data_IF_137116840292
#
_entry.id   IF_137116840292
#
_cell.length_a   1.000
_cell.length_b   1.000
_cell.length_c   1.000
_cell.angle_alpha   90.00
_cell.angle_beta   90.00
_cell.angle_gamma   90.00
#
_symmetry.space_group_name_H-M   'P 1'
#
loop_
_entity.id
_entity.type
_entity.pdbx_description
1 polymer ?
#
# COMPACT_ATOMS: atom_id res chain seq x y z
N UNK A 1 -6.83 32.72 6.34
CA UNK A 1 -5.59 31.45 6.96
C UNK A 1 -6.76 30.42 6.47
N UNK A 2 -7.28 29.96 5.50
CA UNK A 2 -7.78 28.81 5.08
C UNK A 2 -6.80 27.16 5.17
N UNK A 3 -7.18 26.96 6.18
CA UNK A 3 -6.96 25.74 6.08
C UNK A 3 -7.46 24.88 5.39
N UNK A 4 -7.08 23.73 4.86
CA UNK A 4 -7.99 22.77 3.94
C UNK A 4 -8.64 22.06 4.70
N UNK A 5 -9.67 21.52 4.72
CA UNK A 5 -10.70 21.11 5.53
C UNK A 5 -10.65 19.65 5.21
N UNK A 6 -10.59 18.18 5.84
CA UNK A 6 -11.02 16.86 5.19
C UNK A 6 -12.06 16.92 4.93
N UNK A 7 -12.40 16.36 3.70
CA UNK A 7 -13.48 17.07 2.10
C UNK A 7 -13.11 17.70 0.90
N UNK A 8 -12.30 18.85 1.13
CA UNK A 8 -12.13 19.33 -0.17
C UNK A 8 -11.93 19.44 -1.27
N UNK A 9 -11.48 18.16 -1.18
CA UNK A 9 -10.92 17.17 -2.23
C UNK A 9 -11.74 16.19 -3.55
N UNK A 10 -12.80 15.92 -2.41
CA UNK A 10 -13.70 15.26 -2.81
C UNK A 10 -14.60 15.66 -4.03
N UNK A 11 -14.00 15.92 -5.11
CA UNK A 11 -14.41 16.15 -6.81
C UNK A 11 -14.34 15.37 -7.48
N UNK A 12 -14.67 14.88 -8.62
CA UNK A 12 -14.52 13.62 -9.85
C UNK A 12 -12.81 14.30 -10.66
N UNK A 13 -12.04 13.70 -11.24
CA UNK A 13 -10.92 14.07 -11.42
C UNK A 13 -11.36 14.73 -12.85
N UNK A 14 -10.85 15.32 -13.50
CA UNK A 14 -10.81 15.62 -14.83
C UNK A 14 -9.58 14.10 -15.67
N UNK A 15 -9.69 14.25 -16.93
CA UNK A 15 -8.87 13.13 -17.62
C UNK A 15 -7.86 13.76 -18.00
N UNK A 16 -6.19 13.15 -17.90
CA UNK A 16 -4.95 13.71 -18.28
C UNK A 16 -5.08 13.51 -19.57
N UNK A 17 -5.40 12.48 -19.81
CA UNK A 17 -5.34 11.99 -21.34
C UNK A 17 -6.61 10.72 -21.75
N UNK A 18 -6.78 10.19 -22.79
CA UNK A 18 -7.47 9.10 -23.51
C UNK A 18 -6.85 8.46 -23.43
N UNK A 19 -6.79 6.93 -22.38
CA UNK A 19 -6.07 5.90 -22.29
C UNK A 19 -6.83 4.47 -23.43
N UNK A 20 -7.81 4.92 -24.36
CA UNK A 20 -8.16 4.37 -25.44
C UNK A 20 -7.36 4.67 -26.32
N UNK A 21 -6.63 6.06 -26.52
CA UNK A 21 -6.34 6.57 -28.03
C UNK A 21 -4.90 6.20 -28.09
N UNK A 22 -4.56 5.33 -29.00
CA UNK A 22 -3.00 4.71 -29.10
C UNK A 22 -2.19 5.43 -29.00
N UNK A 23 -2.06 6.69 -29.28
CA UNK A 23 -1.47 7.88 -29.37
C UNK A 23 -0.78 8.56 -28.64
N UNK A 24 -2.24 8.32 -27.55
CA UNK A 24 -2.12 9.65 -26.58
C UNK A 24 -0.89 9.24 -25.47
N UNK A 25 -0.61 9.59 -24.40
CA UNK A 25 1.02 9.86 -23.21
C UNK A 25 0.62 10.61 -21.99
N UNK A 26 0.85 10.29 -20.90
CA UNK A 26 1.48 11.76 -19.91
C UNK A 26 1.77 12.29 -20.62
N UNK A 27 1.91 13.95 -19.97
CA UNK A 27 3.09 14.82 -20.15
C UNK A 27 3.93 14.39 -19.26
N UNK A 28 5.44 14.68 -20.39
CA UNK A 28 6.51 14.30 -19.86
C UNK A 28 7.14 14.66 -18.10
N UNK A 29 6.26 15.77 -18.00
CA UNK A 29 6.23 16.27 -16.76
C UNK A 29 5.71 15.42 -15.28
N UNK A 30 4.74 14.63 -15.61
CA UNK A 30 3.67 14.36 -14.97
C UNK A 30 4.19 13.51 -14.04
N UNK A 31 3.47 13.05 -12.92
CA UNK A 31 3.69 12.59 -11.58
C UNK A 31 3.30 10.65 -11.76
N UNK A 32 3.69 9.72 -10.92
CA UNK A 32 3.14 8.77 -10.96
C UNK A 32 3.02 8.06 -9.81
N UNK A 33 2.26 7.61 -9.72
CA UNK A 33 1.44 6.63 -8.93
C UNK A 33 1.71 4.46 -8.70
N UNK A 34 2.32 4.27 -8.60
CA UNK A 34 2.05 2.80 -8.70
C UNK A 34 1.26 1.93 -7.92
N UNK A 35 0.27 1.16 -8.09
CA UNK A 35 -0.58 0.54 -6.98
C UNK A 35 -0.42 -0.85 -7.58
N UNK A 36 0.83 -1.69 -6.42
CA UNK A 36 0.34 -3.67 -6.88
C UNK A 36 -0.71 -4.19 -6.11
N UNK A 37 -1.30 -5.51 -6.73
CA UNK A 37 -2.24 -6.17 -6.02
C UNK A 37 -0.98 -7.02 -5.21
N UNK A 38 -1.85 -7.72 -3.93
CA UNK A 38 -1.16 -8.92 -3.36
C UNK A 38 -0.45 -9.75 -4.04
N UNK A 39 0.48 -10.05 -3.65
CA UNK A 39 1.64 -11.57 -4.20
C UNK A 39 0.67 -12.78 -4.97
N UNK A 40 -0.39 -13.16 -3.87
CA UNK A 40 -1.13 -14.59 -3.11
C UNK A 40 -1.95 -14.68 -4.79
N UNK A 41 -2.76 -12.79 -4.77
CA UNK A 41 -3.86 -13.13 -6.08
C UNK A 41 -3.08 -13.37 -7.18
N UNK A 42 -1.80 -12.34 -7.33
CA UNK A 42 -1.09 -12.80 -8.72
C UNK A 42 -0.90 -14.41 -8.82
N UNK A 43 -0.26 -15.32 -7.97
CA UNK A 43 0.20 -16.40 -7.94
C UNK A 43 -1.34 -17.23 -8.52
N UNK A 44 -2.41 -16.57 -8.10
CA UNK A 44 -3.86 -17.32 -8.07
C UNK A 44 -4.02 -17.39 -9.71
N UNK A 45 -3.97 -15.81 -10.72
CA UNK A 45 -4.56 -15.75 -11.46
C UNK A 45 -3.03 -16.39 -12.64
N UNK A 46 -1.59 -16.84 -11.95
CA UNK A 46 -0.91 -17.29 -12.68
C UNK A 46 -1.21 -18.46 -12.69
N UNK A 47 -1.90 -19.15 -11.60
CA UNK A 47 -2.49 -20.86 -11.39
C UNK A 47 -3.40 -21.04 -12.49
N UNK A 48 -4.35 -20.01 -12.48
CA UNK A 48 -5.75 -19.92 -13.28
C UNK A 48 -5.50 -19.91 -15.25
N UNK A 49 -4.11 -19.24 -15.56
CA UNK A 49 -3.67 -19.46 -17.04
C UNK A 49 -3.00 -20.59 -17.07
N UNK A 50 -2.35 -21.22 -15.83
CA UNK A 50 -1.49 -22.12 -16.62
C UNK A 50 -2.44 -23.62 -16.32
N UNK A 51 -3.99 -23.55 -15.81
CA UNK A 51 -4.40 -24.33 -15.85
C UNK A 51 -5.46 -24.15 -17.21
N UNK A 52 -5.31 -23.25 -17.76
CA UNK A 52 -6.25 -23.05 -18.90
C UNK A 52 -7.77 -22.12 -18.76
N UNK A 53 -7.43 -21.48 -17.92
CA UNK A 53 -8.47 -20.65 -17.15
C UNK A 53 -8.09 -18.72 -17.76
N UNK A 54 -8.25 -18.81 -19.55
CA UNK A 54 -7.65 -17.44 -19.86
C UNK A 54 -8.84 -16.78 -19.70
N UNK A 55 -9.79 -17.88 -19.67
CA UNK A 55 -11.42 -16.07 -20.12
C UNK A 55 -11.64 -15.49 -18.47
N UNK A 56 -11.34 -16.85 -17.62
CA UNK A 56 -11.40 -15.78 -16.32
C UNK A 56 -10.60 -14.88 -15.90
N UNK A 57 -8.95 -14.98 -16.31
CA UNK A 57 -8.19 -14.10 -16.08
C UNK A 57 -8.41 -12.68 -16.90
N UNK A 58 -9.22 -13.54 -17.95
CA UNK A 58 -9.21 -11.91 -18.71
C UNK A 58 -10.31 -11.06 -18.26
N UNK A 59 -11.89 -11.77 -17.72
CA UNK A 59 -12.80 -11.37 -17.01
C UNK A 59 -12.34 -10.83 -15.72
N UNK A 60 -10.93 -11.01 -15.20
CA UNK A 60 -10.62 -10.84 -13.94
C UNK A 60 -10.01 -9.18 -14.28
N UNK A 61 -9.25 -8.64 -15.38
CA UNK A 61 -8.47 -7.75 -16.21
C UNK A 61 -9.54 -6.85 -16.60
N UNK A 62 -10.70 -7.19 -17.12
CA UNK A 62 -11.83 -6.09 -17.45
C UNK A 62 -12.15 -5.39 -15.75
N UNK A 63 -12.47 -6.28 -15.14
CA UNK A 63 -12.86 -6.15 -13.62
C UNK A 63 -11.93 -4.47 -12.79
N UNK A 64 -11.03 -5.54 -13.42
CA UNK A 64 -9.72 -4.60 -12.13
C UNK A 64 -9.33 -3.14 -12.69
N UNK A 65 -9.43 -3.15 -13.85
CA UNK A 65 -9.41 -1.75 -15.04
C UNK A 65 -10.64 -0.90 -14.47
N UNK A 66 -11.94 -1.24 -14.35
CA UNK A 66 -13.29 -1.05 -14.12
C UNK A 66 -12.89 -0.41 -12.79
N UNK A 67 -12.28 -1.37 -11.25
CA UNK A 67 -12.39 -1.00 -10.63
C UNK A 67 -11.53 0.47 -10.73
N UNK A 68 -9.90 0.49 -11.15
CA UNK A 68 -9.11 1.28 -11.45
C UNK A 68 -9.64 2.84 -12.11
N UNK A 69 -10.47 3.05 -12.91
CA UNK A 69 -11.29 4.16 -13.74
C UNK A 69 -12.03 4.54 -12.89
N UNK A 70 -12.97 3.76 -12.22
CA UNK A 70 -14.16 4.14 -10.97
C UNK A 70 -14.06 4.20 -9.43
N UNK A 71 -12.66 3.60 -9.21
CA UNK A 71 -12.69 3.99 -7.51
C UNK A 71 -11.09 4.52 -7.54
N UNK A 72 -10.59 3.81 -8.00
CA UNK A 72 -8.67 4.49 -7.36
C UNK A 72 -8.68 5.69 -7.88
N UNK A 73 -9.16 5.81 -9.13
CA UNK A 73 -8.72 7.57 -9.74
C UNK A 73 -9.55 8.53 -8.68
N UNK A 74 -10.49 8.31 -7.77
CA UNK A 74 -11.28 8.77 -7.21
C UNK A 74 -10.68 9.00 -6.19
N UNK A 75 -9.80 8.05 -5.21
CA UNK A 75 -9.35 7.39 -3.98
C UNK A 75 -7.62 8.72 -3.88
N UNK A 76 -7.64 8.81 -5.46
CA UNK A 76 -5.68 9.23 -5.67
C UNK A 76 -6.37 10.68 -5.96
N UNK A 77 -7.89 11.56 -6.21
CA UNK A 77 -8.19 12.79 -6.40
C UNK A 77 -8.83 13.43 -5.45
N UNK A 78 -9.54 12.39 -4.29
CA UNK A 78 -9.39 12.87 -2.72
C UNK A 78 -8.19 12.47 -1.83
N UNK A 79 -6.95 11.97 -1.82
CA UNK A 79 -5.91 11.77 -1.04
C UNK A 79 -5.21 12.61 -1.36
N UNK A 80 -4.59 12.92 -2.81
CA UNK A 80 -3.67 13.48 -3.21
C UNK A 80 -4.00 14.59 -3.92
N UNK A 81 -5.73 15.70 -3.86
CA UNK A 81 -5.91 16.55 -4.76
C UNK A 81 -5.50 17.82 -4.10
N UNK A 82 -4.45 18.14 -4.42
CA UNK A 82 -3.82 19.20 -3.68
C UNK A 82 -2.26 20.01 -5.07
N UNK A 83 -2.52 21.16 -4.76
CA UNK A 83 -1.64 22.06 -5.83
C UNK A 83 -1.02 22.85 -4.26
N UNK A 84 -0.03 22.99 -4.89
CA UNK A 84 0.73 24.48 -4.44
C UNK A 84 1.37 25.76 -4.92
N UNK A 85 1.71 26.78 -4.50
CA UNK A 85 1.68 28.08 -4.90
C UNK A 85 3.23 28.33 -4.49
N UNK A 86 4.02 28.44 -5.37
CA UNK A 86 5.60 28.27 -5.48
C UNK A 86 6.25 29.15 -4.39
N UNK A 87 5.31 30.00 -4.15
CA UNK A 87 5.70 31.31 -3.20
C UNK A 87 5.62 30.92 -1.80
N UNK A 88 4.38 29.68 -1.84
CA UNK A 88 3.87 29.38 -0.12
C UNK A 88 3.78 27.50 -0.51
N UNK A 89 4.95 26.93 -0.36
CA UNK A 89 4.98 25.14 -1.50
C UNK A 89 4.30 24.42 0.41
N UNK A 90 4.24 25.08 1.27
CA UNK A 90 4.06 24.46 2.61
C UNK A 90 2.86 23.84 2.76
N UNK A 91 2.13 25.51 2.08
CA UNK A 91 0.47 25.87 1.92
C UNK A 91 -0.54 24.55 0.57
N UNK A 92 -0.82 23.57 1.11
CA UNK A 92 -1.72 22.52 0.02
C UNK A 92 -2.99 23.28 -0.06
N UNK A 93 -3.50 23.64 -1.51
CA UNK A 93 -4.49 24.07 -1.81
C UNK A 93 -5.34 23.01 -2.06
N UNK A 94 -6.55 22.99 -1.96
CA UNK A 94 -7.16 21.78 -2.39
C UNK A 94 -7.56 21.63 -4.21
N UNK A 95 -7.63 21.07 -4.85
CA UNK A 95 -7.60 20.98 -6.12
C UNK A 95 -7.75 20.10 -6.93
N UNK A 96 -8.44 19.65 -8.06
CA UNK A 96 -8.48 19.31 -9.25
C UNK A 96 -7.90 18.58 -9.83
N UNK A 97 -7.39 17.14 -9.81
CA UNK A 97 -6.13 16.66 -10.52
C UNK A 97 -6.79 16.50 -11.95
N UNK A 98 -5.49 16.54 -12.71
CA UNK A 98 -6.12 15.51 -14.06
C UNK A 98 -5.61 14.01 -14.14
N UNK A 99 -6.25 13.15 -14.20
CA UNK A 99 -5.54 12.00 -13.98
C UNK A 99 -5.84 10.63 -14.84
N UNK A 100 -4.96 9.83 -15.26
CA UNK A 100 -5.22 8.81 -16.27
C UNK A 100 -4.94 7.86 -15.53
N UNK A 101 -4.89 6.15 -15.85
CA UNK A 101 -4.46 5.12 -15.14
C UNK A 101 -4.63 3.75 -16.37
N UNK A 102 -3.35 3.05 -16.04
CA UNK A 102 -3.60 1.47 -17.16
C UNK A 102 -3.24 1.18 -16.33
N UNK A 103 -3.72 -0.42 -16.48
CA UNK A 103 -3.29 -1.36 -15.96
C UNK A 103 -2.69 -2.18 -16.42
N UNK A 104 -1.57 -3.11 -15.71
CA UNK A 104 -0.74 -4.02 -16.90
C UNK A 104 -0.75 -5.33 -16.14
N UNK A 105 -0.50 -6.00 -16.37
CA UNK A 105 -0.33 -7.60 -15.80
C UNK A 105 0.97 -8.38 -15.66
N UNK A 106 2.21 -7.43 -15.97
CA UNK A 106 3.12 -8.11 -16.10
C UNK A 106 4.57 -7.25 -15.79
N UNK A 107 5.38 -7.43 -15.20
CA UNK A 107 6.52 -6.46 -15.08
C UNK A 107 7.55 -7.22 -15.57
N UNK A 108 8.58 -5.90 -16.70
CA UNK A 108 9.90 -6.33 -17.52
C UNK A 108 10.73 -7.16 -16.78
N UNK A 109 11.15 -8.29 -17.13
CA UNK A 109 11.95 -9.57 -16.61
C UNK A 109 12.04 -10.07 -15.71
N UNK A 110 10.73 -10.12 -15.10
CA UNK A 110 9.40 -11.02 -14.23
C UNK A 110 8.94 -11.82 -15.53
N UNK A 111 9.43 -13.35 -14.93
CA UNK A 111 8.32 -14.32 -15.96
C UNK A 111 7.65 -14.90 -14.78
N UNK A 112 6.24 -13.97 -14.13
CA UNK A 112 5.20 -14.05 -13.69
C UNK A 112 4.70 -13.18 -14.11
N UNK A 113 2.77 -13.10 -13.41
CA UNK A 113 2.12 -11.74 -13.78
C UNK A 113 1.69 -11.36 -12.28
N UNK A 114 2.04 -10.04 -12.65
CA UNK A 114 2.44 -9.30 -11.43
C UNK A 114 1.57 -7.81 -12.05
N UNK A 115 0.25 -7.93 -11.64
CA UNK A 115 -0.96 -7.04 -11.83
C UNK A 115 -0.76 -5.97 -10.72
N UNK A 116 -0.85 -4.83 -11.65
CA UNK A 116 -0.70 -3.25 -11.00
C UNK A 116 -1.28 -2.48 -11.62
N UNK A 117 -1.97 -1.43 -11.06
CA UNK A 117 -2.03 -0.30 -12.44
C UNK A 117 -0.62 0.97 -12.14
N UNK A 118 -0.83 2.07 -13.29
CA UNK A 118 -0.10 3.23 -13.32
C UNK A 118 -0.90 4.47 -12.99
N UNK A 119 -1.02 5.27 -12.19
CA UNK A 119 -1.82 6.18 -12.16
C UNK A 119 -1.48 7.41 -12.72
N UNK A 120 -0.91 8.02 -13.66
CA UNK A 120 -0.50 9.47 -13.54
C UNK A 120 -1.38 10.50 -13.84
N UNK A 121 -0.49 11.57 -13.06
CA UNK A 121 -1.11 12.80 -12.46
C UNK A 121 -0.54 13.88 -13.56
N UNK A 122 -1.19 14.90 -13.86
CA UNK A 122 -0.78 15.76 -14.50
C UNK A 122 0.40 16.75 -13.25
N UNK A 123 1.52 17.48 -14.16
CA UNK A 123 2.21 18.53 -13.21
C UNK A 123 1.45 19.75 -12.43
N UNK A 124 0.41 19.70 -13.08
CA UNK A 124 -0.32 21.06 -13.05
C UNK A 124 -1.86 20.70 -12.33
N UNK A 125 -2.80 21.39 -10.98
CA UNK A 125 -3.92 21.41 -11.10
C UNK A 125 -4.87 22.51 -10.78
N UNK A 126 -6.01 22.41 -10.93
CA UNK A 126 -6.74 23.70 -11.26
C UNK A 126 -7.36 23.54 -9.51
N UNK A 127 -7.39 24.94 -9.04
CA UNK A 127 -7.68 25.32 -7.59
C UNK A 127 -9.01 25.20 -7.45
N UNK A 128 -9.84 24.46 -6.47
CA UNK A 128 -11.25 24.39 -6.77
C UNK A 128 -11.34 25.59 -6.13
N UNK A 129 -11.08 26.66 -5.13
CA UNK A 129 -11.91 27.76 -4.74
C UNK A 129 -11.34 29.01 -5.58
N UNK A 130 -10.68 28.79 -6.37
CA UNK A 130 -9.98 30.22 -7.29
C UNK A 130 -10.04 29.70 -8.73
N UNK A 131 -10.42 28.60 -9.25
CA UNK A 131 -9.72 27.96 -10.99
C UNK A 131 -8.59 28.53 -11.52
N UNK A 132 -7.76 28.95 -10.41
CA UNK A 132 -6.24 28.70 -10.69
C UNK A 132 -5.55 27.82 -11.10
N UNK A 133 -4.86 27.24 -12.33
CA UNK A 133 -3.53 26.34 -12.29
C UNK A 133 -2.45 26.80 -11.75
N UNK A 134 -2.35 25.33 -10.72
CA UNK A 134 -0.94 25.99 -9.89
C UNK A 134 -0.21 24.55 -10.01
N UNK A 135 1.07 24.22 -9.46
CA UNK A 135 1.75 22.84 -9.77
C UNK A 135 0.96 22.04 -8.61
N UNK A 136 0.98 21.12 -9.24
CA UNK A 136 0.50 19.82 -8.08
C UNK A 136 1.50 19.44 -6.56
N UNK A 137 1.03 19.70 -5.58
CA UNK A 137 1.64 19.55 -4.29
C UNK A 137 2.44 18.09 -4.52
N UNK A 138 3.55 17.84 -4.60
CA UNK A 138 4.80 16.77 -4.85
C UNK A 138 4.77 15.63 -3.05
N UNK A 139 4.83 16.63 -1.58
CA UNK A 139 4.54 15.79 -0.74
C UNK A 139 2.86 15.38 -0.41
N UNK A 140 2.10 16.16 -0.99
CA UNK A 140 0.49 15.56 -0.73
C UNK A 140 0.54 14.32 -1.44
N UNK A 141 1.26 14.09 -2.61
CA UNK A 141 1.19 13.13 -3.53
C UNK A 141 1.64 12.04 -2.62
N UNK A 142 2.51 11.96 -2.06
CA UNK A 142 3.20 10.64 -0.93
C UNK A 142 2.16 10.50 0.13
N UNK A 143 2.23 11.96 0.85
CA UNK A 143 0.81 11.70 1.84
C UNK A 143 -0.26 11.25 1.43
N UNK A 144 -0.87 11.30 0.54
CA UNK A 144 -2.22 11.06 0.35
C UNK A 144 -1.91 9.22 0.22
N UNK A 145 -1.06 9.00 -0.95
CA UNK A 145 -0.87 7.34 -1.27
C UNK A 145 -1.12 7.06 -0.22
N UNK A 146 0.06 6.84 1.14
CA UNK A 146 0.56 6.08 2.09
C UNK A 146 -0.26 6.01 3.17
N UNK A 147 -1.14 7.61 3.40
CA UNK A 147 -1.85 7.74 4.38
C UNK A 147 -3.59 7.28 4.04
N UNK A 148 -3.70 6.95 2.62
CA UNK A 148 -5.43 6.82 2.37
C UNK A 148 -5.04 6.14 1.36
N UNK A 149 -4.69 6.20 0.21
CA UNK A 149 -5.20 5.54 -1.38
C UNK A 149 -4.56 4.46 -1.31
N UNK A 150 -3.44 4.02 -0.93
CA UNK A 150 -2.81 2.38 -0.94
C UNK A 150 -4.39 1.57 -0.12
N UNK A 151 -4.52 2.26 1.06
CA UNK A 151 -5.68 1.37 2.01
C UNK A 151 -6.91 0.76 1.28
N UNK A 152 -7.13 2.14 0.52
CA UNK A 152 -8.56 2.04 -0.17
C UNK A 152 -8.35 1.40 -1.00
N UNK A 153 -7.40 1.51 -2.21
CA UNK A 153 -7.41 0.36 -2.73
C UNK A 153 -7.25 -1.47 -2.84
N UNK A 154 -6.50 -1.33 -1.65
CA UNK A 154 -6.44 -2.85 -1.24
C UNK A 154 -7.42 -3.39 -0.71
N UNK A 155 -8.10 -2.41 -0.07
CA UNK A 155 -9.52 -2.83 0.12
C UNK A 155 -10.85 -2.92 -0.99
N UNK A 156 -10.46 -2.25 -1.68
CA UNK A 156 -11.31 -2.66 -3.01
C UNK A 156 -10.94 -3.61 -3.94
N UNK A 157 -9.35 -4.04 -4.05
CA UNK A 157 -8.75 -5.24 -4.79
C UNK A 157 -9.59 -6.39 -3.83
N UNK A 158 -9.44 -6.35 -2.88
CA UNK A 158 -9.83 -7.59 -1.91
C UNK A 158 -11.02 -7.96 -2.10
N UNK A 159 -11.87 -7.08 -1.86
CA UNK A 159 -13.28 -7.01 -2.36
C UNK A 159 -14.08 -7.36 -3.50
N UNK A 160 -13.06 -7.03 -4.78
CA UNK A 160 -13.44 -7.37 -6.39
C UNK A 160 -12.78 -8.82 -6.11
N UNK A 161 -11.49 -9.34 -5.46
CA UNK A 161 -11.13 -10.36 -5.60
C UNK A 161 -12.26 -12.23 -4.19
N UNK A 162 -12.40 -10.86 -3.45
CA UNK A 162 -13.85 -12.19 -2.43
C UNK A 162 -15.24 -12.67 -3.49
N UNK A 163 -15.28 -11.52 -4.44
CA UNK A 163 -16.71 -11.80 -5.21
C UNK A 163 -16.51 -12.11 -6.34
N UNK A 164 -15.23 -12.37 -7.02
CA UNK A 164 -14.87 -12.99 -8.16
C UNK A 164 -14.38 -14.29 -8.33
N UNK A 165 -13.92 -15.10 -6.94
CA UNK A 165 -13.23 -15.86 -6.61
C UNK A 165 -13.56 -16.45 -5.36
N UNK A 166 -14.31 -15.86 -4.14
CA UNK A 166 -14.41 -16.74 -3.25
C UNK A 166 -13.13 -16.79 -2.06
N UNK A 167 -12.44 -16.17 -1.94
CA UNK A 167 -11.39 -15.98 -1.41
C UNK A 167 -11.21 -15.50 -0.23
N UNK A 168 -10.22 -15.65 0.75
CA UNK A 168 -10.47 -15.15 1.91
C UNK A 168 -8.97 -14.38 2.32
N UNK A 169 -8.93 -13.63 3.13
CA UNK A 169 -7.47 -12.42 3.26
C UNK A 169 -7.68 -12.90 4.59
N UNK A 170 -5.69 -12.80 4.86
CA UNK A 170 -5.41 -12.40 5.96
C UNK A 170 -4.05 -12.57 6.19
N UNK A 171 -3.48 -12.27 7.20
CA UNK A 171 -1.80 -11.76 7.67
C UNK A 171 -0.87 -12.98 7.37
N UNK A 172 -0.26 -13.56 6.60
CA UNK A 172 0.71 -14.36 5.89
C UNK A 172 1.92 -14.80 7.34
N UNK A 173 1.76 -13.99 7.90
CA UNK A 173 2.81 -13.66 9.19
C UNK A 173 2.82 -12.56 10.24
N UNK A 174 3.53 -12.90 11.14
CA UNK A 174 3.24 -11.95 12.50
C UNK A 174 3.61 -10.60 11.57
N UNK A 175 4.70 -10.45 11.17
CA UNK A 175 4.84 -9.09 10.80
C UNK A 175 4.37 -8.19 9.36
N UNK A 176 3.41 -9.02 8.81
CA UNK A 176 2.51 -8.73 7.45
C UNK A 176 2.21 -7.40 7.74
N UNK A 177 2.48 -6.58 6.53
CA UNK A 177 1.74 -5.33 7.07
C UNK A 177 0.54 -5.37 5.59
N UNK A 178 0.42 -5.79 4.40
CA UNK A 178 -0.10 -6.55 3.41
C UNK A 178 -0.84 -7.84 3.74
N UNK A 179 -2.12 -8.09 3.45
CA UNK A 179 -2.78 -8.79 3.73
C UNK A 179 -2.48 -9.82 2.38
N UNK A 180 -2.54 -11.30 2.61
CA UNK A 180 -2.57 -11.63 1.42
C UNK A 180 -3.49 -13.03 1.23
N UNK A 181 -4.01 -13.88 0.34
CA UNK A 181 -5.05 -15.19 -0.16
C UNK A 181 -4.73 -16.39 1.53
N UNK A 182 -5.72 -16.26 2.32
CA UNK A 182 -5.24 -17.18 3.53
C UNK A 182 -6.19 -18.36 3.56
N UNK A 183 -7.38 -18.21 2.36
CA UNK A 183 -8.20 -19.67 2.09
C UNK A 183 -8.98 -19.74 0.87
N UNK A 184 -8.71 -20.16 0.04
CA UNK A 184 -7.08 -21.33 0.03
C UNK A 184 -6.33 -20.35 -0.07
N UNK A 185 -5.40 -21.52 0.62
CA UNK A 185 -3.69 -20.85 0.88
C UNK A 185 -2.90 -20.32 -0.09
N UNK A 186 -3.42 -19.31 -1.07
CA UNK A 186 -2.68 -18.63 -2.31
C UNK A 186 -1.24 -17.87 -1.31
N UNK A 187 -1.47 -17.63 -0.44
CA UNK A 187 0.15 -16.99 0.03
C UNK A 187 1.26 -18.34 0.36
N UNK A 188 0.89 -19.42 0.03
CA UNK A 188 1.97 -20.39 0.71
C UNK A 188 2.82 -20.89 -1.02
N UNK A 189 2.19 -19.97 -1.57
CA UNK A 189 2.76 -20.34 -3.34
C UNK A 189 3.35 -19.01 -3.53
N UNK A 190 3.54 -18.44 -2.84
CA UNK A 190 3.95 -17.06 -3.01
C UNK A 190 5.58 -17.30 -2.21
N UNK A 191 6.35 -17.23 -3.16
CA UNK A 191 7.99 -17.99 -2.72
C UNK A 191 8.50 -16.14 -2.15
N UNK A 192 9.19 -16.60 -1.50
CA UNK A 192 9.50 -15.37 0.05
C UNK A 192 10.75 -15.08 -0.63
N UNK A 193 11.45 -15.22 -1.66
CA UNK A 193 12.28 -14.78 -2.45
C UNK A 193 11.76 -13.90 -3.57
N UNK A 194 10.34 -14.42 -4.04
CA UNK A 194 9.89 -12.93 -5.34
C UNK A 194 10.30 -11.85 -5.41
N UNK A 195 10.70 -11.71 -6.33
CA UNK A 195 10.57 -9.63 -6.38
C UNK A 195 8.99 -9.42 -6.86
N UNK A 196 8.89 -8.75 -6.19
CA UNK A 196 7.55 -7.88 -6.32
C UNK A 196 7.08 -7.05 -7.89
N UNK A 197 8.67 -6.21 -8.10
CA UNK A 197 9.33 -5.83 -8.83
C UNK A 197 8.77 -3.99 -8.97
N UNK A 198 9.04 -2.90 -9.54
CA UNK A 198 9.07 -1.88 -9.75
C UNK A 198 8.32 -2.01 -11.20
N UNK A 199 7.69 -1.96 -11.87
CA UNK A 199 7.33 -1.70 -13.04
C UNK A 199 8.02 -0.10 -13.45
N UNK A 200 8.62 -0.30 -14.64
CA UNK A 200 8.89 1.10 -15.15
C UNK A 200 7.89 1.80 -16.00
N UNK A 201 6.68 0.88 -15.71
CA UNK A 201 5.16 2.10 -16.83
C UNK A 201 5.49 1.95 -18.68
N UNK A 202 4.95 1.91 -19.36
CA UNK A 202 4.29 2.31 -20.45
C UNK A 202 5.19 3.47 -21.02
N UNK A 203 5.17 4.55 -19.96
CA UNK A 203 5.98 5.82 -20.44
C UNK A 203 6.50 6.14 -19.35
N UNK A 204 7.74 6.66 -19.87
CA UNK A 204 8.77 7.73 -18.93
C UNK A 204 8.08 8.43 -18.73
N UNK A 205 8.15 9.45 -17.21
CA UNK A 205 8.27 10.34 -16.58
C UNK A 205 8.93 11.29 -15.89
N UNK A 206 9.34 12.26 -15.79
CA UNK A 206 10.32 13.89 -15.15
C UNK A 206 9.54 13.75 -13.68
N UNK A 207 8.15 13.70 -13.28
CA UNK A 207 7.80 14.21 -11.94
C UNK A 207 8.44 12.93 -11.03
N UNK A 208 7.66 13.03 -9.62
CA UNK A 208 7.84 12.02 -8.61
C UNK A 208 7.38 10.66 -9.18
N UNK A 209 7.89 9.71 -8.39
CA UNK A 209 7.32 8.78 -8.84
C UNK A 209 6.75 7.94 -7.46
N UNK A 210 5.66 7.27 -7.22
CA UNK A 210 5.55 6.61 -5.89
C UNK A 210 5.10 5.08 -6.21
N UNK A 211 5.73 4.22 -5.31
CA UNK A 211 4.93 3.14 -5.42
C UNK A 211 4.17 2.80 -4.45
N UNK A 212 2.91 2.66 -4.41
CA UNK A 212 2.58 2.54 -2.85
C UNK A 212 2.33 1.75 -1.77
N UNK A 213 2.65 0.88 -1.95
CA UNK A 213 3.18 -0.23 -0.90
C UNK A 213 4.41 -0.15 -0.24
N UNK A 214 5.33 0.59 -0.89
CA UNK A 214 6.68 0.52 -0.49
C UNK A 214 6.58 0.95 1.25
N UNK A 215 6.30 1.89 1.78
CA UNK A 215 6.03 2.08 3.31
C UNK A 215 5.16 0.98 3.94
N UNK A 216 4.70 0.32 3.61
CA UNK A 216 4.06 -0.86 4.12
C UNK A 216 4.96 -1.89 3.80
N UNK A 217 5.82 -2.06 3.34
CA UNK A 217 6.86 -2.65 2.81
C UNK A 217 7.97 -2.94 3.80
N UNK A 218 8.18 -1.64 4.32
CA UNK A 218 9.80 -0.96 4.94
C UNK A 218 9.25 -1.33 6.35
N UNK A 219 7.73 -1.38 7.12
CA UNK A 219 7.68 -1.22 8.35
C UNK A 219 7.32 -3.00 8.40
N UNK A 220 6.97 -3.19 7.40
CA UNK A 220 7.07 -5.11 7.65
C UNK A 220 8.61 -5.49 7.94
N UNK A 221 9.66 -5.45 7.41
CA UNK A 221 10.96 -5.40 7.11
C UNK A 221 11.59 -4.88 7.95
N UNK A 222 11.59 -3.68 8.60
CA UNK A 222 11.38 -3.35 10.43
C UNK A 222 11.36 -3.80 11.32
N UNK A 223 10.14 -4.40 11.58
CA UNK A 223 9.15 -5.20 12.62
C UNK A 223 9.80 -6.53 12.21
N UNK A 224 10.73 -7.26 11.05
CA UNK A 224 10.84 -8.26 11.03
C UNK A 224 12.41 -8.83 11.45
N UNK A 225 13.27 -7.16 11.52
CA UNK A 225 14.09 -7.31 12.02
C UNK A 225 14.47 -7.29 13.52
N UNK A 226 13.20 -6.49 14.32
CA UNK A 226 13.25 -6.34 15.92
C UNK A 226 13.07 -7.47 16.01
N UNK A 227 11.77 -8.27 15.49
CA UNK A 227 11.32 -9.49 15.95
C UNK A 227 12.08 -10.62 16.57
N UNK A 228 13.34 -10.75 14.98
CA UNK A 228 14.09 -11.79 15.09
C UNK A 228 15.43 -10.87 16.34
N UNK A 229 16.13 -10.09 16.74
CA UNK A 229 16.56 -9.54 17.95
C UNK A 229 15.66 -10.02 19.08
N UNK A 230 14.23 -9.82 19.13
CA UNK A 230 13.88 -9.98 20.67
C UNK A 230 13.75 -11.64 20.70
N UNK A 231 13.50 -12.56 19.38
CA UNK A 231 13.84 -13.89 19.42
C UNK A 231 14.76 -14.62 20.11
N UNK A 232 16.12 -14.14 19.02
CA UNK A 232 17.60 -14.10 19.53
C UNK A 232 17.93 -13.59 20.76
N UNK A 233 17.49 -12.49 21.52
CA UNK A 233 17.47 -12.16 23.16
C UNK A 233 17.04 -13.01 23.70
N UNK A 234 15.81 -13.70 23.73
CA UNK A 234 15.36 -14.55 24.58
C UNK A 234 16.13 -15.85 24.60
N UNK A 235 16.51 -16.51 23.37
CA UNK A 235 17.62 -17.40 23.25
C UNK A 235 18.82 -17.30 24.04
N UNK A 236 19.14 -15.96 24.33
CA UNK A 236 20.65 -15.78 24.88
C UNK A 236 20.49 -15.34 26.82
N UNK A 237 19.23 -14.95 26.72
CA UNK A 237 19.26 -14.41 27.75
C UNK A 237 17.43 -14.97 28.58
N UNK A 238 17.82 -16.21 28.85
CA UNK A 238 15.94 -16.84 28.90
C UNK A 238 15.84 -16.47 29.98
N UNK A 239 14.82 -16.29 30.49
CA UNK A 239 13.72 -15.26 31.50
C UNK A 239 14.16 -16.63 32.90
N UNK A 240 14.49 -15.72 33.93
CA UNK A 240 15.07 -16.39 34.91
C UNK A 240 14.21 -17.02 35.41
N UNK A 241 13.91 -18.16 35.70
CA UNK A 241 13.03 -19.17 36.11
C UNK A 241 11.97 -18.65 36.96
N UNK A 242 10.70 -18.65 37.22
CA UNK A 242 10.04 -17.95 38.63
C UNK A 242 10.57 -18.88 39.58
N UNK A 243 11.00 -17.65 40.59
CA UNK A 243 11.34 -18.94 41.75
C UNK A 243 10.67 -19.57 42.35
N UNK A 244 11.00 -20.73 42.08
CA UNK A 244 10.10 -22.32 42.66
C UNK A 244 9.28 -21.27 43.96
N UNK A 245 9.07 -22.58 44.46
CA UNK A 245 7.76 -22.04 46.00
C UNK A 245 9.33 -22.58 47.00
N UNK A 246 9.93 -23.04 46.74
CA UNK A 246 11.15 -23.10 48.32
C UNK A 246 12.32 -21.91 48.28
N UNK A 247 12.13 -20.92 47.28
CA UNK A 247 12.71 -19.76 47.19
C UNK A 247 11.97 -18.68 48.04
N UNK A 248 10.93 -18.42 46.77
CA UNK A 248 9.63 -17.45 47.76
C UNK A 248 9.26 -18.11 49.20
N UNK A 249 9.10 -19.38 49.68
CA UNK A 249 9.20 -19.68 51.24
C UNK A 249 10.52 -19.21 51.93
N UNK A 250 11.61 -19.41 51.28
CA UNK A 250 12.98 -18.98 51.93
C UNK A 250 13.16 -16.83 51.93
N UNK A 251 12.65 -16.48 51.10
CA UNK A 251 12.04 -15.02 51.16
C UNK A 251 11.63 -14.57 52.41
N UNK A 252 10.26 -14.72 52.28
CA UNK A 252 9.07 -14.99 53.18
C UNK A 252 10.14 -14.96 55.07
N UNK A 253 10.55 -16.47 55.00
CA UNK A 253 11.69 -16.38 56.10
C UNK A 253 12.78 -15.53 56.50
N UNK A 254 13.26 -14.83 55.54
CA UNK A 254 14.10 -14.22 55.91
C UNK A 254 13.79 -12.54 56.29
N UNK A 255 12.53 -12.53 55.49
CA UNK A 255 11.85 -11.27 56.12
C UNK A 255 11.66 -11.34 57.78
N UNK A 256 10.98 -12.07 58.13
CA UNK A 256 10.91 -12.35 59.51
C UNK A 256 11.73 -12.66 60.31
N UNK A 257 13.31 -13.05 60.23
CA UNK A 257 14.26 -12.80 60.52
C UNK A 257 15.06 -11.37 60.80
N UNK A 258 15.11 -10.31 60.28
CA UNK A 258 15.13 -9.00 60.41
C UNK A 258 14.00 -8.09 61.16
N UNK A 259 13.59 -8.57 62.38
CA UNK A 259 12.86 -7.92 63.41
C UNK A 259 13.09 -8.32 64.44
N UNK A 260 14.38 -7.52 65.30
CA UNK A 260 14.63 -7.58 66.78
C UNK A 260 13.14 -6.88 67.37
N UNK A 261 12.41 -7.52 68.15
CA UNK A 261 11.15 -7.03 68.58
C UNK A 261 12.61 -7.09 70.21
N UNK A 262 12.89 -6.11 70.43
CA UNK A 262 13.40 -5.50 71.49
C UNK A 262 12.59 -4.24 72.49
N UNK A 263 12.03 -4.75 73.89
CA UNK A 263 10.84 -3.45 73.87
C UNK A 263 11.42 -2.56 74.45
#
# INVERSE_FOLDING_TARGET
>A
MIRGRFGDTHVAPAPLFDVSDSLASPPFDAHEVQFRIPLSLSALLDGMATAGLDEDVTAWGSAYTQLVQDQVLRRVQEACGYATDPASPDVGRPARLELAAVVEAAVPGIDAARWHCHVYIGSTACVLATGERLPVSVSQIEQGVFGLAHSFHNADVRELAEREFGVTWGDPGPTATIEEIVDPPWHEHVDPSAVRGVCPGPWDVQGVRVVADEESLRVAAERAVFLRAELERRETEPEPSPPSLMERYAELLGDAAVSPRSR
#
